data_IF_708692427324
#
_entry.id   IF_708692427324
#
_cell.length_a   1.000
_cell.length_b   1.000
_cell.length_c   1.000
_cell.angle_alpha   90.00
_cell.angle_beta   90.00
_cell.angle_gamma   90.00
#
_symmetry.space_group_name_H-M   'P 1'
#
loop_
_entity.id
_entity.type
_entity.pdbx_description
1 polymer ?
#
# COMPACT_ATOMS: atom_id res chain seq x y z
N UNK A 1 -29.03 -59.41 -35.88
CA UNK A 1 -28.16 -57.96 -36.45
C UNK A 1 -27.41 -58.08 -35.02
N UNK A 2 -25.75 -57.70 -35.09
CA UNK A 2 -25.08 -57.57 -34.05
C UNK A 2 -25.40 -56.01 -33.69
N UNK A 3 -26.19 -55.75 -32.39
CA UNK A 3 -25.58 -54.50 -32.07
C UNK A 3 -24.72 -53.92 -31.95
N UNK A 4 -24.23 -52.99 -32.56
CA UNK A 4 -23.12 -52.00 -32.48
C UNK A 4 -23.15 -51.54 -30.92
N UNK A 5 -21.95 -52.03 -29.68
CA UNK A 5 -22.31 -51.43 -29.04
C UNK A 5 -20.77 -50.36 -29.16
N UNK A 6 -21.49 -49.28 -28.56
CA UNK A 6 -21.02 -47.49 -28.59
C UNK A 6 -20.71 -47.48 -27.57
N UNK A 7 -20.21 -48.14 -26.14
CA UNK A 7 -20.21 -47.98 -24.86
C UNK A 7 -18.79 -47.81 -24.77
N UNK A 8 -17.84 -48.26 -25.03
CA UNK A 8 -16.27 -48.36 -25.26
C UNK A 8 -15.72 -46.67 -25.70
N UNK A 9 -16.67 -46.51 -26.93
CA UNK A 9 -16.60 -45.10 -27.76
C UNK A 9 -17.04 -43.72 -26.72
N UNK A 10 -17.87 -44.07 -26.13
CA UNK A 10 -18.30 -43.36 -25.20
C UNK A 10 -17.02 -42.81 -23.62
N UNK A 11 -17.00 -43.87 -23.38
CA UNK A 11 -16.05 -43.77 -22.35
C UNK A 11 -14.41 -42.79 -22.68
N UNK A 12 -14.08 -43.50 -24.02
CA UNK A 12 -12.88 -42.42 -24.59
C UNK A 12 -13.45 -41.09 -24.69
N UNK A 13 -14.51 -40.96 -24.99
CA UNK A 13 -14.99 -39.22 -25.63
C UNK A 13 -15.08 -38.57 -24.17
N UNK A 14 -15.49 -38.93 -23.05
CA UNK A 14 -15.62 -38.75 -21.83
C UNK A 14 -14.21 -38.38 -21.54
N UNK A 15 -13.38 -39.37 -21.33
CA UNK A 15 -11.62 -39.14 -21.13
C UNK A 15 -11.11 -37.73 -21.70
N UNK A 16 -11.06 -37.88 -23.39
CA UNK A 16 -10.84 -36.89 -24.17
C UNK A 16 -11.32 -35.22 -23.63
N UNK A 17 -12.38 -35.20 -23.30
CA UNK A 17 -13.33 -34.31 -22.78
C UNK A 17 -12.77 -33.51 -21.24
N UNK A 18 -12.31 -34.90 -20.26
CA UNK A 18 -11.44 -34.01 -18.94
C UNK A 18 -10.09 -33.88 -19.52
N UNK A 19 -9.53 -35.04 -20.40
CA UNK A 19 -8.26 -34.04 -20.35
C UNK A 19 -8.56 -32.58 -21.32
N UNK A 20 -9.02 -32.35 -21.72
CA UNK A 20 -9.64 -30.93 -22.83
C UNK A 20 -9.90 -29.61 -21.54
N UNK A 21 -10.54 -30.11 -20.53
CA UNK A 21 -10.98 -29.27 -20.14
C UNK A 21 -9.78 -29.12 -18.76
N UNK A 22 -9.23 -30.02 -18.36
CA UNK A 22 -7.89 -29.90 -17.45
C UNK A 22 -6.92 -28.60 -18.19
N UNK A 23 -6.61 -28.86 -19.67
CA UNK A 23 -5.78 -28.29 -20.22
C UNK A 23 -6.19 -26.90 -20.78
N UNK A 24 -7.51 -26.66 -20.47
CA UNK A 24 -8.11 -25.53 -20.84
C UNK A 24 -7.51 -24.74 -19.01
N UNK A 25 -8.01 -25.35 -18.00
CA UNK A 25 -7.71 -25.03 -16.88
C UNK A 25 -6.39 -24.08 -16.63
N UNK A 26 -5.52 -25.34 -17.15
CA UNK A 26 -3.91 -25.15 -16.69
C UNK A 26 -3.35 -23.66 -17.37
N UNK A 27 -4.02 -23.57 -18.56
CA UNK A 27 -4.08 -22.54 -19.77
C UNK A 27 -4.32 -21.13 -19.03
N UNK A 28 -5.47 -21.40 -18.55
CA UNK A 28 -6.53 -20.25 -17.54
C UNK A 28 -5.64 -19.69 -16.26
N UNK A 29 -5.10 -20.58 -15.28
CA UNK A 29 -3.76 -20.66 -14.65
C UNK A 29 -2.82 -19.83 -14.89
N UNK A 30 -2.32 -20.37 -15.91
CA UNK A 30 -0.96 -19.80 -16.83
C UNK A 30 -1.24 -18.24 -17.21
N UNK A 31 -2.27 -18.65 -17.38
CA UNK A 31 -2.36 -16.58 -18.06
C UNK A 31 -2.62 -15.57 -17.27
N UNK A 32 -3.71 -16.14 -16.16
CA UNK A 32 -3.80 -15.23 -14.93
C UNK A 32 -2.57 -15.54 -13.28
N UNK A 33 -1.39 -15.74 -13.55
CA UNK A 33 -0.88 -16.20 -12.25
C UNK A 33 -1.39 -15.32 -10.83
N UNK A 34 -1.33 -15.72 -10.07
CA UNK A 34 -2.07 -14.84 -8.43
C UNK A 34 -0.95 -14.37 -8.42
N UNK A 35 -0.98 -13.46 -8.40
CA UNK A 35 -0.19 -12.10 -8.20
C UNK A 35 -0.02 -11.98 -6.36
N UNK A 36 1.46 -12.30 -6.21
CA UNK A 36 1.30 -11.97 -4.94
C UNK A 36 1.27 -11.02 -4.31
N UNK A 37 -0.19 -10.57 -3.46
CA UNK A 37 0.14 -8.96 -3.03
C UNK A 37 1.14 -8.99 -1.82
N UNK A 38 2.30 -8.01 -2.46
CA UNK A 38 3.13 -7.63 -1.54
C UNK A 38 2.74 -6.73 -0.55
N UNK A 39 2.72 -7.10 0.84
CA UNK A 39 1.95 -6.01 1.79
C UNK A 39 3.08 -5.81 2.39
N UNK A 40 3.82 -4.38 3.00
CA UNK A 40 4.89 -4.37 4.05
C UNK A 40 6.65 -4.35 2.80
N UNK A 41 6.30 -3.97 1.50
CA UNK A 41 7.21 -4.95 0.60
C UNK A 41 8.03 -6.35 0.92
N UNK A 42 7.06 -7.29 1.18
CA UNK A 42 7.34 -8.31 1.48
C UNK A 42 6.56 -9.26 1.04
N UNK A 43 6.57 -10.19 0.82
CA UNK A 43 5.76 -11.62 -0.02
C UNK A 43 4.84 -11.55 1.79
N UNK A 44 3.21 -11.74 0.95
CA UNK A 44 2.45 -12.39 2.49
C UNK A 44 2.85 -13.12 2.72
N UNK A 45 3.62 -14.39 2.81
CA UNK A 45 4.12 -15.43 3.97
C UNK A 45 4.79 -14.90 5.10
N UNK A 46 6.13 -14.12 4.43
CA UNK A 46 7.02 -13.47 5.32
C UNK A 46 5.96 -12.17 6.29
N UNK A 47 5.00 -11.35 5.57
CA UNK A 47 4.51 -11.08 6.69
C UNK A 47 3.52 -11.39 7.68
N UNK A 48 3.31 -12.76 7.10
CA UNK A 48 1.86 -13.62 7.89
C UNK A 48 2.84 -14.04 8.87
N UNK A 49 4.05 -14.47 8.91
CA UNK A 49 5.02 -15.35 9.64
C UNK A 49 5.56 -13.89 10.70
N UNK A 50 5.83 -12.68 10.41
CA UNK A 50 5.55 -11.37 11.70
C UNK A 50 4.58 -10.25 11.52
N UNK A 51 3.70 -10.87 11.62
CA UNK A 51 2.34 -9.63 11.41
C UNK A 51 2.08 -9.48 12.69
N UNK A 52 2.38 -10.22 13.74
CA UNK A 52 2.35 -9.91 15.33
C UNK A 52 3.58 -8.52 15.99
N UNK A 53 4.62 -9.14 15.06
CA UNK A 53 5.43 -7.82 15.61
C UNK A 53 5.49 -6.48 14.54
N UNK A 54 5.12 -6.21 13.75
CA UNK A 54 4.48 -5.39 12.99
C UNK A 54 3.19 -4.53 13.04
N UNK A 55 2.65 -5.68 13.83
CA UNK A 55 1.47 -4.88 14.90
C UNK A 55 1.70 -4.05 15.80
N UNK A 56 2.27 -4.70 17.11
CA UNK A 56 3.27 -4.95 17.77
C UNK A 56 4.08 -3.05 17.61
N UNK A 57 4.50 -2.79 16.44
CA UNK A 57 5.39 -1.50 16.00
C UNK A 57 4.08 -0.91 15.69
N UNK A 58 3.48 -1.06 15.17
CA UNK A 58 2.47 -0.05 14.87
C UNK A 58 1.92 1.23 15.55
N UNK A 59 1.22 -0.15 16.84
CA UNK A 59 0.10 -0.05 17.87
C UNK A 59 1.63 0.82 19.15
N UNK A 60 2.77 0.56 19.15
CA UNK A 60 3.46 1.41 19.88
C UNK A 60 3.54 3.10 18.80
N UNK A 61 3.75 3.09 18.04
CA UNK A 61 3.93 4.39 16.66
C UNK A 61 2.54 4.45 17.40
N UNK A 62 1.29 4.28 17.47
CA UNK A 62 0.03 5.06 17.56
C UNK A 62 -0.06 5.42 19.03
N UNK A 63 0.76 4.74 20.07
CA UNK A 63 0.60 5.18 21.25
C UNK A 63 1.54 6.65 21.54
N UNK A 64 2.65 6.70 20.98
CA UNK A 64 3.62 7.90 21.03
C UNK A 64 3.35 8.69 20.33
N UNK A 65 2.69 8.66 19.16
CA UNK A 65 2.24 10.12 18.11
C UNK A 65 1.06 10.24 18.11
N UNK A 66 0.64 11.29 17.61
CA UNK A 66 -1.10 11.73 16.93
C UNK A 66 -0.74 11.84 15.68
N UNK A 67 -0.86 11.55 14.40
CA UNK A 67 -0.82 11.93 13.01
C UNK A 67 -1.66 12.41 11.86
N UNK A 68 -1.55 13.28 11.41
CA UNK A 68 -2.46 13.98 10.11
C UNK A 68 -1.30 13.29 8.74
N UNK A 69 -1.81 12.94 7.97
CA UNK A 69 -1.73 12.79 6.42
C UNK A 69 -1.91 12.89 5.75
N UNK A 70 -1.38 13.73 4.42
CA UNK A 70 -2.21 14.57 3.27
C UNK A 70 -1.73 14.36 2.16
N UNK A 71 -1.85 14.46 1.03
CA UNK A 71 -0.92 15.14 -0.22
C UNK A 71 -1.93 16.54 -0.07
N UNK A 72 -0.68 17.49 -1.13
CA UNK A 72 -1.21 18.87 -1.51
C UNK A 72 -0.63 19.04 -3.01
N UNK A 73 -1.33 19.98 -3.81
CA UNK A 73 -1.34 19.88 -5.24
C UNK A 73 -1.28 21.68 -4.98
N UNK A 74 -1.16 22.55 -6.38
CA UNK A 74 -1.56 24.12 -6.55
C UNK A 74 -3.03 23.87 -6.17
N UNK A 75 -4.20 22.97 -6.30
CA UNK A 75 -5.67 22.88 -6.38
C UNK A 75 -6.16 23.01 -5.16
N UNK A 76 -5.12 22.34 -4.50
CA UNK A 76 -5.87 22.28 -2.29
C UNK A 76 -5.06 20.86 -2.17
N UNK A 77 -5.48 20.54 -1.25
CA UNK A 77 -5.62 19.41 -0.21
C UNK A 77 -6.29 18.41 -0.84
N UNK A 78 -5.70 17.13 -0.79
CA UNK A 78 -6.32 15.80 -1.31
C UNK A 78 -5.78 14.74 -0.29
N UNK A 79 -6.70 13.57 -0.28
CA UNK A 79 -6.48 12.26 0.42
C UNK A 79 -6.13 12.85 2.20
N UNK A 80 -7.10 13.96 2.79
CA UNK A 80 -6.98 14.34 4.08
C UNK A 80 -7.41 13.04 4.89
N UNK A 81 -6.65 12.49 6.07
CA UNK A 81 -7.20 11.10 6.71
C UNK A 81 -7.69 9.91 5.71
N UNK A 82 -6.78 9.57 4.42
CA UNK A 82 -6.87 8.37 3.99
C UNK A 82 -5.96 7.50 4.13
N UNK A 83 -4.89 8.18 4.65
CA UNK A 83 -4.14 7.32 4.74
C UNK A 83 -4.00 6.04 5.94
N UNK A 84 -4.19 4.86 5.99
CA UNK A 84 -4.82 3.87 6.80
C UNK A 84 -3.75 3.14 7.16
N UNK A 85 -3.60 1.96 8.27
CA UNK A 85 -2.65 1.13 8.36
C UNK A 85 -2.61 -0.29 7.19
N UNK A 86 -1.92 -0.42 6.64
CA UNK A 86 -1.49 -1.68 6.04
C UNK A 86 -2.25 -2.72 6.26
N UNK A 87 -2.58 -3.24 7.31
CA UNK A 87 -3.31 -4.45 7.44
C UNK A 87 -4.91 -4.20 8.11
N UNK A 88 -5.41 -3.08 8.24
CA UNK A 88 -6.36 -2.80 8.11
C UNK A 88 -7.35 -2.78 7.29
N UNK A 89 -6.84 -2.66 5.84
CA UNK A 89 -7.18 -2.75 4.29
C UNK A 89 -8.08 -3.85 4.23
N UNK A 90 -7.06 -5.11 4.38
CA UNK A 90 -7.64 -6.39 3.72
C UNK A 90 -8.49 -6.95 4.88
N UNK A 91 -8.06 -6.50 6.40
CA UNK A 91 -8.88 -7.20 7.60
C UNK A 91 -10.04 -6.85 8.14
N UNK A 92 -10.05 -5.54 7.76
CA UNK A 92 -11.71 -4.61 7.48
C UNK A 92 -11.90 -4.26 6.20
N UNK A 93 -12.48 -5.95 5.42
CA UNK A 93 -13.05 -5.36 4.17
C UNK A 93 -14.10 -4.77 4.80
N UNK A 94 -14.28 -3.02 4.46
CA UNK A 94 -15.92 -2.82 4.56
C UNK A 94 -16.78 -3.61 3.96
N UNK A 95 -17.94 -4.01 4.13
CA UNK A 95 -19.28 -3.94 3.53
C UNK A 95 -18.93 -3.40 2.51
N UNK A 96 -18.87 -4.42 0.88
CA UNK A 96 -18.79 -4.01 -0.34
C UNK A 96 -19.17 -2.79 -0.33
N UNK A 97 -19.87 -1.98 0.14
CA UNK A 97 -20.43 -0.69 -0.27
C UNK A 97 -20.17 0.57 0.45
N UNK A 98 -19.02 0.47 1.21
CA UNK A 98 -18.05 1.63 1.64
C UNK A 98 -16.37 1.82 0.52
N UNK A 99 -16.72 2.13 -0.66
CA UNK A 99 -16.04 2.59 -1.18
C UNK A 99 -14.75 3.60 -0.45
N UNK A 100 -13.53 2.92 -0.30
CA UNK A 100 -12.17 3.78 0.49
C UNK A 100 -12.73 5.01 -0.59
N UNK A 101 -12.96 6.14 -0.64
CA UNK A 101 -12.76 7.41 -1.60
C UNK A 101 -11.19 7.44 -1.87
N UNK A 102 -11.10 7.11 -3.41
CA UNK A 102 -10.06 7.05 -4.00
C UNK A 102 -10.07 8.43 -4.50
N UNK A 103 -8.41 9.01 -3.85
CA UNK A 103 -8.27 10.47 -4.21
C UNK A 103 -7.90 10.56 -5.37
N UNK A 104 -8.51 11.55 -6.63
CA UNK A 104 -8.14 11.73 -7.77
C UNK A 104 -6.61 12.72 -7.58
N UNK A 105 -5.23 12.64 -7.72
CA UNK A 105 -4.46 13.45 -8.06
C UNK A 105 -3.68 14.02 -9.32
N UNK A 106 -3.08 14.81 -9.58
CA UNK A 106 -2.16 15.45 -10.21
C UNK A 106 -1.05 14.57 -10.67
N UNK A 107 -0.35 14.49 -12.21
CA UNK A 107 0.85 13.82 -12.11
C UNK A 107 2.01 14.65 -12.05
N UNK A 108 1.70 15.80 -11.91
CA UNK A 108 2.94 16.67 -11.55
C UNK A 108 2.14 17.42 -10.43
N UNK A 109 3.24 17.91 -9.54
CA UNK A 109 3.39 19.20 -8.51
C UNK A 109 2.84 18.78 -7.22
N UNK A 110 2.34 17.35 -7.17
CA UNK A 110 2.27 16.64 -5.64
C UNK A 110 3.18 16.94 -4.59
N UNK A 111 2.59 16.92 -3.29
CA UNK A 111 3.60 16.86 -2.17
C UNK A 111 2.57 16.05 -1.02
N UNK A 112 3.73 15.78 -0.70
CA UNK A 112 3.13 14.44 0.72
C UNK A 112 3.83 15.26 2.04
N UNK A 113 2.55 15.84 3.21
CA UNK A 113 2.95 15.99 4.31
C UNK A 113 2.08 15.65 5.41
N UNK A 114 3.31 15.23 6.61
CA UNK A 114 2.88 14.57 7.69
C UNK A 114 3.64 15.34 8.78
N UNK A 115 2.06 16.17 9.43
CA UNK A 115 2.21 16.36 10.72
C UNK A 115 2.35 14.96 12.14
N UNK A 116 3.18 15.57 12.63
CA UNK A 116 3.36 14.33 13.68
C UNK A 116 3.21 15.47 15.02
N UNK A 117 2.41 14.62 15.88
CA UNK A 117 2.66 15.25 17.18
C UNK A 117 2.70 14.36 18.58
N UNK A 118 3.78 14.58 19.29
CA UNK A 118 4.17 13.77 20.64
C UNK A 118 2.77 13.92 21.67
N UNK A 119 2.33 12.23 21.66
CA UNK A 119 1.44 11.99 22.92
C UNK A 119 2.33 12.49 24.39
N UNK A 120 1.81 12.67 25.49
CA UNK A 120 2.44 12.70 26.61
C UNK A 120 2.64 11.76 27.15
N UNK A 121 3.82 11.41 26.67
CA UNK A 121 5.15 10.35 27.15
C UNK A 121 6.17 11.29 27.37
N UNK A 122 7.57 10.35 28.17
CA UNK A 122 8.35 11.16 28.40
C UNK A 122 9.46 10.72 27.05
N UNK A 123 10.15 12.04 27.09
CA UNK A 123 11.30 12.08 25.41
C UNK A 123 12.02 10.67 24.96
N UNK A 124 11.13 9.65 24.91
CA UNK A 124 12.35 8.66 24.97
C UNK A 124 12.55 7.89 23.04
N UNK A 125 11.64 8.75 22.75
CA UNK A 125 11.42 7.97 20.95
C UNK A 125 11.99 9.38 19.90
N UNK A 126 12.48 8.99 18.70
CA UNK A 126 12.30 9.73 17.98
C UNK A 126 12.43 9.15 16.91
N UNK A 127 11.90 10.11 15.88
CA UNK A 127 11.54 9.92 13.77
C UNK A 127 13.13 9.59 13.43
N UNK A 128 13.44 8.60 13.12
CA UNK A 128 14.97 8.05 12.12
C UNK A 128 15.13 8.42 10.94
N UNK A 129 13.76 8.40 10.22
CA UNK A 129 13.48 8.81 8.80
C UNK A 129 11.96 8.36 8.39
N UNK A 130 11.74 8.93 7.05
CA UNK A 130 10.25 8.81 6.96
C UNK A 130 10.39 8.61 5.06
N UNK A 131 10.51 7.56 4.51
CA UNK A 131 10.58 7.37 2.92
C UNK A 131 9.20 6.86 2.49
N UNK A 132 8.98 7.24 1.18
CA UNK A 132 7.61 7.52 0.51
C UNK A 132 7.63 6.61 -0.87
N UNK A 133 7.31 5.55 -0.92
CA UNK A 133 7.03 4.42 -2.20
C UNK A 133 5.92 4.96 -2.68
N UNK A 134 5.64 4.72 -3.99
CA UNK A 134 4.68 4.32 -5.24
C UNK A 134 5.05 3.38 -5.58
N UNK A 135 3.20 2.19 -5.40
CA UNK A 135 3.17 0.61 -5.44
C UNK A 135 1.84 0.52 -6.56
N UNK A 136 2.48 -0.18 -7.10
CA UNK A 136 1.26 -0.48 -8.69
C UNK A 136 0.58 -1.45 -7.76
N UNK A 137 -0.98 -1.09 -8.07
CA UNK A 137 -1.81 -2.11 -7.85
C UNK A 137 -2.50 -2.57 -8.57
N UNK A 138 -1.75 -2.96 -9.84
CA UNK A 138 -1.78 -4.17 -10.88
C UNK A 138 -0.72 -5.06 -11.99
N UNK A 139 0.88 -4.29 -10.97
CA UNK A 139 1.66 -4.80 -11.39
C UNK A 139 2.56 -5.06 -10.57
N UNK A 140 2.69 -6.45 -9.72
CA UNK A 140 3.19 -6.93 -9.14
C UNK A 140 4.73 -6.46 -8.69
N UNK A 141 5.72 -6.16 -7.53
CA UNK A 141 6.89 -5.57 -7.41
C UNK A 141 7.28 -4.19 -8.16
N UNK A 142 6.21 -3.68 -9.20
CA UNK A 142 6.74 -2.59 -9.62
C UNK A 142 6.62 -1.28 -8.32
N UNK A 143 7.82 -1.04 -7.73
CA UNK A 143 7.48 -0.39 -6.58
C UNK A 143 8.64 1.12 -6.76
N UNK A 144 8.18 2.38 -6.53
CA UNK A 144 8.75 2.98 -7.25
C UNK A 144 9.35 3.70 -5.54
N UNK A 145 10.72 4.11 -5.49
CA UNK A 145 11.51 5.14 -4.50
C UNK A 145 11.30 6.02 -4.69
N UNK A 146 10.41 7.14 -4.09
CA UNK A 146 9.64 8.76 -4.11
C UNK A 146 11.01 9.39 -3.47
N UNK A 147 11.70 9.02 -2.57
CA UNK A 147 12.86 9.42 -1.86
C UNK A 147 11.88 9.70 -0.18
N UNK A 148 13.11 10.65 0.42
CA UNK A 148 12.77 10.53 2.10
C UNK A 148 11.96 11.91 2.51
N UNK A 149 11.22 12.05 3.05
CA UNK A 149 10.47 13.37 3.73
C UNK A 149 11.75 14.16 4.27
N UNK A 150 11.40 15.38 4.60
CA UNK A 150 12.34 16.47 4.76
C UNK A 150 11.54 17.06 6.25
N UNK A 151 12.35 17.61 7.54
CA UNK A 151 11.45 17.85 8.83
C UNK A 151 11.77 19.15 8.01
N UNK A 152 9.96 20.24 8.00
CA UNK A 152 10.06 21.87 7.85
C UNK A 152 10.33 22.37 9.25
N UNK A 153 9.71 21.95 10.25
CA UNK A 153 9.74 22.90 11.65
C UNK A 153 10.06 21.97 12.46
N UNK A 154 11.24 21.49 13.41
CA UNK A 154 11.77 20.84 14.44
C UNK A 154 10.80 21.48 15.12
N UNK A 155 10.32 21.88 16.24
CA UNK A 155 10.01 22.52 17.61
C UNK A 155 10.34 21.71 18.82
N UNK A 156 11.50 21.81 19.02
CA UNK A 156 12.48 21.52 20.16
C UNK A 156 11.91 21.42 21.34
N UNK A 157 10.51 22.31 21.85
CA UNK A 157 10.18 22.46 22.92
C UNK A 157 9.10 21.30 22.94
N UNK A 158 7.87 20.65 21.96
CA UNK A 158 7.21 19.81 21.89
C UNK A 158 7.81 18.25 21.37
N UNK A 159 9.16 18.44 20.58
CA UNK A 159 9.10 17.34 19.47
C UNK A 159 8.40 17.34 18.19
N UNK A 160 7.82 18.22 18.01
CA UNK A 160 6.29 18.29 16.93
C UNK A 160 7.11 18.35 15.85
N UNK A 161 6.83 17.66 14.56
CA UNK A 161 7.34 17.86 13.48
C UNK A 161 6.26 18.03 12.42
N UNK A 162 6.39 19.13 11.37
CA UNK A 162 5.89 18.94 9.91
C UNK A 162 6.91 18.42 9.13
N UNK A 163 6.93 17.18 8.49
CA UNK A 163 7.28 16.56 7.25
C UNK A 163 6.87 16.69 5.86
N UNK A 164 7.69 17.33 4.30
CA UNK A 164 7.24 17.24 3.63
C UNK A 164 8.50 16.32 2.43
N UNK A 165 7.69 16.04 1.66
CA UNK A 165 8.81 15.32 0.50
C UNK A 165 8.99 16.31 -0.19
N UNK A 166 10.17 15.76 -1.21
CA UNK A 166 9.59 17.02 -2.28
C UNK A 166 8.76 16.66 -3.68
N UNK A 167 8.48 17.89 -4.58
CA UNK A 167 7.83 18.16 -5.34
C UNK A 167 7.01 16.57 -6.14
N UNK A 168 6.95 16.19 -6.19
CA UNK A 168 6.52 14.86 -6.73
C UNK A 168 6.34 15.07 -8.40
N UNK A 169 6.86 14.54 -9.60
CA UNK A 169 6.33 15.06 -10.66
C UNK A 169 6.44 13.73 -11.53
N UNK A 170 6.09 13.68 -12.93
CA UNK A 170 6.28 12.56 -13.47
C UNK A 170 5.34 11.32 -12.99
N UNK A 171 4.75 11.29 -12.35
CA UNK A 171 3.77 10.33 -11.56
C UNK A 171 3.15 9.60 -12.80
N UNK A 172 3.29 8.18 -12.55
CA UNK A 172 2.42 6.92 -13.96
C UNK A 172 0.81 7.06 -13.66
N UNK A 173 0.50 7.13 -14.86
CA UNK A 173 -0.70 7.44 -15.19
C UNK A 173 -1.62 6.28 -14.25
N UNK A 174 -3.17 6.43 -14.33
CA UNK A 174 -3.77 5.00 -13.28
C UNK A 174 -4.08 4.94 -12.00
N UNK A 175 -4.16 3.80 -11.62
CA UNK A 175 -4.38 3.56 -9.94
C UNK A 175 -2.55 2.46 -8.95
N UNK A 176 -2.64 3.63 -8.32
CA UNK A 176 -1.50 3.75 -7.17
C UNK A 176 -1.79 3.30 -6.06
N UNK A 177 -0.81 3.17 -5.10
CA UNK A 177 -0.78 3.58 -3.63
C UNK A 177 0.53 3.89 -3.18
N UNK A 178 0.50 5.11 -2.44
CA UNK A 178 1.53 5.74 -2.12
C UNK A 178 1.99 4.53 -0.64
N UNK A 179 2.55 4.41 -0.21
CA UNK A 179 3.25 3.97 1.12
C UNK A 179 4.55 4.78 1.67
N UNK A 180 3.93 4.64 3.02
CA UNK A 180 4.72 5.56 4.11
C UNK A 180 5.57 4.62 4.93
N UNK A 181 6.56 4.48 4.64
CA UNK A 181 7.51 3.40 5.95
C UNK A 181 8.31 4.89 7.12
N UNK A 182 7.63 4.84 8.01
CA UNK A 182 8.47 5.42 9.21
C UNK A 182 9.18 4.74 10.05
N UNK A 183 10.28 5.69 10.03
CA UNK A 183 11.23 4.65 11.24
C UNK A 183 11.89 5.43 12.32
N UNK A 184 11.65 4.14 13.55
CA UNK A 184 11.47 5.40 14.76
C UNK A 184 12.35 4.34 15.76
N UNK A 185 13.17 5.27 16.56
CA UNK A 185 13.78 4.67 17.87
C UNK A 185 13.80 5.32 19.25
N UNK A 186 13.83 4.29 19.78
CA UNK A 186 13.71 4.61 21.35
C UNK A 186 15.26 5.50 21.54
N UNK A 187 15.48 6.74 22.17
CA UNK A 187 16.40 7.43 22.90
C UNK A 187 16.82 7.08 23.52
N UNK A 188 18.27 5.68 23.50
CA UNK A 188 18.74 5.22 24.87
C UNK A 188 20.31 5.24 24.46
N UNK A 189 21.06 5.06 25.37
CA UNK A 189 22.68 5.00 25.64
C UNK A 189 23.07 3.80 24.81
N UNK A 190 22.23 2.86 24.31
CA UNK A 190 22.65 1.85 23.47
C UNK A 190 21.81 1.39 22.30
N UNK A 191 22.28 1.05 21.38
CA UNK A 191 22.13 0.52 20.11
C UNK A 191 20.51 -0.26 20.22
N UNK A 192 19.42 0.73 19.62
CA UNK A 192 18.04 0.22 20.04
C UNK A 192 18.10 0.07 18.69
N UNK A 193 16.64 -1.36 18.49
CA UNK A 193 16.80 -2.05 17.22
C UNK A 193 15.55 -0.40 16.49
N UNK A 194 15.57 -0.31 15.44
CA UNK A 194 14.83 0.28 14.83
C UNK A 194 13.56 -0.72 14.73
N UNK A 195 12.74 0.29 14.68
CA UNK A 195 11.10 0.02 14.76
C UNK A 195 10.44 0.67 13.39
N UNK A 196 9.29 0.07 12.67
CA UNK A 196 8.55 0.38 11.65
C UNK A 196 7.50 0.74 11.85
N UNK A 197 6.80 1.59 11.42
CA UNK A 197 5.36 2.07 11.10
C UNK A 197 4.39 2.46 9.52
N UNK A 198 3.73 1.47 9.03
CA UNK A 198 3.63 2.17 7.74
C UNK A 198 2.06 2.98 7.59
N UNK A 199 2.28 3.57 6.85
CA UNK A 199 0.96 3.58 6.18
C UNK A 199 0.57 3.79 4.60
N UNK A 200 -0.41 3.55 4.11
CA UNK A 200 -1.12 3.64 2.61
C UNK A 200 -2.40 4.52 2.13
N UNK A 201 -2.57 4.92 1.30
CA UNK A 201 -3.16 5.63 0.66
C UNK A 201 -3.78 5.30 -0.81
N UNK A 202 -4.61 4.84 -1.33
CA UNK A 202 -5.19 4.54 -2.65
C UNK A 202 -5.06 5.42 -3.30
N UNK A 203 -4.71 6.38 -4.79
CA UNK A 203 -4.83 7.06 -5.48
C UNK A 203 -5.32 6.83 -6.36
N UNK A 204 -5.81 7.72 -7.57
CA UNK A 204 -5.81 7.45 -8.90
C UNK A 204 -5.21 8.93 -9.88
N UNK A 205 -4.32 8.61 -10.46
CA UNK A 205 -3.15 9.67 -10.89
C UNK A 205 -4.30 10.00 -12.53
N UNK A 206 -4.45 11.06 -12.49
CA UNK A 206 -5.00 10.81 -14.04
C UNK A 206 -4.43 12.73 -14.05
N UNK A 207 -4.58 12.90 -15.34
CA UNK A 207 -4.15 14.03 -16.21
C UNK A 207 -5.25 15.17 -16.30
N UNK A 208 -4.88 16.19 -15.52
CA UNK A 208 -6.80 17.14 -15.32
C UNK A 208 -6.72 18.27 -15.71
N UNK A 209 -5.73 18.19 -16.99
CA UNK A 209 -5.65 19.50 -18.11
C UNK A 209 -6.60 19.42 -19.08
N UNK A 210 -7.31 18.04 -19.17
CA UNK A 210 -8.11 17.97 -20.13
C UNK A 210 -9.84 18.38 -19.72
N UNK A 211 -10.02 18.45 -18.58
CA UNK A 211 -11.09 18.79 -18.21
C UNK A 211 -12.07 20.14 -17.89
N UNK A 212 -10.90 21.18 -18.10
CA UNK A 212 -11.72 22.50 -17.99
C UNK A 212 -11.75 23.50 -19.51
N UNK A 213 -12.16 22.53 -20.65
CA UNK A 213 -12.29 22.41 -21.91
C UNK A 213 -13.74 22.43 -22.44
N UNK A 214 -14.68 22.21 -21.56
CA UNK A 214 -16.30 21.69 -22.10
C UNK A 214 -17.12 22.72 -21.12
#
# INVERSE_FOLDING_TARGET
>A
MKEKNYWPHAIIGVLLFGVFMVSVSITIAMKNPIQDENTYFAKKRIVDENINEIIKEQTLFNSIYDYKIWLSDEKGIYANNSFVFPYYTPANRPDTKAKIPTSIISPNGVKLHIDLQRKILPDDYKIDKIQLFLDSMHEANKIQDLGELRPLNLDRIHNDALWESEILNNLPLGRWKFVLEISYSRIEKYVTPIQKAYFECQVFIKDTQHLESK
#
